data_IF_520284402051
#
_entry.id   IF_520284402051
#
_cell.length_a   1.000
_cell.length_b   1.000
_cell.length_c   1.000
_cell.angle_alpha   90.00
_cell.angle_beta   90.00
_cell.angle_gamma   90.00
#
_symmetry.space_group_name_H-M   'P 1'
#
loop_
_entity.id
_entity.type
_entity.pdbx_description
1 polymer ?
#
# COMPACT_ATOMS: atom_id res chain seq x y z
N UNK A 1 -32.60 18.18 -30.43
CA UNK A 1 -32.34 17.72 -29.33
C UNK A 1 -32.81 16.30 -29.05
N UNK A 2 -31.90 15.41 -29.25
CA UNK A 2 -32.31 13.87 -29.02
C UNK A 2 -32.52 13.68 -27.49
N UNK A 3 -34.07 12.87 -27.81
CA UNK A 3 -35.11 13.10 -26.06
C UNK A 3 -33.77 11.98 -25.25
N UNK A 4 -34.15 11.84 -23.96
CA UNK A 4 -33.25 11.27 -23.22
C UNK A 4 -33.26 9.68 -23.71
N UNK A 5 -32.73 8.95 -23.17
CA UNK A 5 -32.81 7.43 -23.25
C UNK A 5 -32.94 7.11 -21.77
N UNK A 6 -34.12 6.77 -21.31
CA UNK A 6 -33.98 6.00 -20.18
C UNK A 6 -33.44 5.21 -19.83
N UNK A 7 -31.90 5.05 -19.69
CA UNK A 7 -30.95 4.10 -19.42
C UNK A 7 -31.23 3.14 -18.73
N UNK A 8 -31.50 1.78 -18.50
CA UNK A 8 -31.86 0.71 -17.46
C UNK A 8 -30.20 0.06 -16.72
N UNK A 9 -30.23 0.80 -15.68
CA UNK A 9 -28.65 0.96 -15.39
C UNK A 9 -28.51 -0.58 -14.40
N UNK A 10 -29.66 -0.77 -14.36
CA UNK A 10 -29.80 -2.34 -14.06
C UNK A 10 -28.67 -3.34 -14.79
N UNK A 11 -28.88 -3.48 -15.89
CA UNK A 11 -27.80 -4.70 -16.79
C UNK A 11 -26.53 -4.23 -16.55
N UNK A 12 -25.76 -2.68 -16.29
CA UNK A 12 -24.88 -2.47 -16.18
C UNK A 12 -23.67 -3.36 -15.57
N UNK A 13 -22.94 -4.27 -15.99
CA UNK A 13 -22.02 -5.02 -15.35
C UNK A 13 -20.64 -4.20 -14.89
N UNK A 14 -19.95 -4.50 -13.86
CA UNK A 14 -18.80 -4.27 -13.44
C UNK A 14 -17.46 -4.51 -14.51
N UNK A 15 -16.32 -3.45 -14.25
CA UNK A 15 -15.44 -4.21 -14.95
C UNK A 15 -15.16 -5.61 -14.13
N UNK A 16 -14.07 -6.15 -15.51
CA UNK A 16 -13.94 -7.64 -15.64
C UNK A 16 -12.59 -7.59 -14.60
N UNK A 17 -12.03 -6.70 -14.38
CA UNK A 17 -10.49 -6.31 -13.63
C UNK A 17 -10.58 -4.88 -12.56
N UNK A 18 -9.88 -5.03 -11.87
CA UNK A 18 -9.68 -4.12 -10.99
C UNK A 18 -8.02 -4.25 -10.22
N UNK A 19 -7.37 -3.18 -10.20
CA UNK A 19 -6.38 -2.88 -8.43
C UNK A 19 -7.05 -1.95 -7.50
N UNK A 20 -7.25 -2.64 -6.77
CA UNK A 20 -7.64 -1.76 -5.28
C UNK A 20 -6.43 -1.85 -4.26
N UNK A 21 -5.93 -0.35 -3.94
CA UNK A 21 -5.99 -0.08 -2.69
C UNK A 21 -6.57 0.16 -1.84
N UNK A 22 -6.39 -0.48 -0.30
CA UNK A 22 -7.91 -0.17 0.55
C UNK A 22 -6.72 0.15 1.99
N UNK A 23 -7.13 0.72 2.88
CA UNK A 23 -6.72 1.20 3.92
C UNK A 23 -7.95 1.20 5.01
N UNK A 24 -8.12 0.03 6.05
CA UNK A 24 -9.47 -0.31 6.71
C UNK A 24 -8.95 0.28 8.32
N UNK A 25 -9.40 1.31 9.01
CA UNK A 25 -9.77 1.80 10.62
C UNK A 25 -10.79 1.24 11.05
N UNK A 26 -10.64 0.62 12.22
CA UNK A 26 -11.90 0.48 13.48
C UNK A 26 -12.16 1.81 13.92
N UNK A 27 -12.80 2.15 14.19
CA UNK A 27 -13.10 3.27 15.03
C UNK A 27 -13.77 3.21 16.46
N UNK A 28 -13.57 3.79 17.66
CA UNK A 28 -13.87 3.63 18.86
C UNK A 28 -13.26 2.49 19.32
N UNK A 29 -12.08 1.78 19.09
CA UNK A 29 -11.64 0.86 19.95
C UNK A 29 -11.28 1.61 21.19
N UNK A 30 -10.86 0.74 22.58
CA UNK A 30 -10.18 1.24 23.64
C UNK A 30 -8.74 1.57 23.76
N UNK A 31 -8.16 1.47 22.17
CA UNK A 31 -6.90 2.06 22.43
C UNK A 31 -6.83 2.46 20.59
N UNK A 32 -5.41 3.28 21.02
CA UNK A 32 -5.06 4.08 20.02
C UNK A 32 -4.59 2.70 18.81
N UNK A 33 -3.97 1.67 19.18
CA UNK A 33 -3.09 0.53 18.71
C UNK A 33 -4.47 -0.26 17.95
N UNK A 34 -4.29 -0.55 16.98
CA UNK A 34 -5.31 -1.05 15.93
C UNK A 34 -4.68 -2.30 15.09
N UNK A 35 -3.30 -2.77 15.63
CA UNK A 35 -2.54 -3.67 14.48
C UNK A 35 -3.08 -5.01 15.01
N UNK A 36 -4.40 -5.17 16.16
CA UNK A 36 -4.55 -6.60 16.25
C UNK A 36 -5.20 -6.71 15.19
N UNK A 37 -6.50 -6.34 14.74
CA UNK A 37 -7.43 -6.32 13.63
C UNK A 37 -7.23 -5.84 12.70
N UNK A 38 -5.73 -5.46 12.20
CA UNK A 38 -5.14 -5.46 10.87
C UNK A 38 -4.21 -7.39 10.64
N UNK A 39 -4.10 -7.51 11.96
CA UNK A 39 -3.47 -9.21 11.90
C UNK A 39 -5.13 -9.84 11.16
N UNK A 40 -6.03 -9.73 11.61
CA UNK A 40 -7.10 -10.64 11.36
C UNK A 40 -7.64 -10.43 9.73
N UNK A 41 -7.65 -8.78 9.87
CA UNK A 41 -7.83 -8.90 8.06
C UNK A 41 -6.87 -9.30 7.22
N UNK A 42 -5.25 -8.97 7.91
CA UNK A 42 -4.73 -10.20 6.96
C UNK A 42 -4.26 -11.38 6.81
N UNK A 43 -4.84 -12.11 7.87
CA UNK A 43 -5.03 -14.15 7.84
C UNK A 43 -6.67 -14.04 7.17
N UNK A 44 -7.18 -12.94 7.24
CA UNK A 44 -8.06 -13.04 5.83
C UNK A 44 -7.65 -13.35 4.69
N UNK A 45 -6.92 -12.23 4.25
CA UNK A 45 -6.25 -11.96 3.07
C UNK A 45 -5.93 -13.11 2.62
N UNK A 46 -4.88 -13.65 3.15
CA UNK A 46 -4.02 -14.92 3.04
C UNK A 46 -4.54 -15.97 2.86
N UNK A 47 -5.92 -15.92 3.82
CA UNK A 47 -6.56 -17.45 4.27
C UNK A 47 -7.74 -17.70 2.88
N UNK A 48 -8.30 -16.77 2.80
CA UNK A 48 -9.14 -16.77 1.59
C UNK A 48 -9.39 -17.68 0.55
N UNK A 49 -10.05 -18.27 0.28
CA UNK A 49 -10.49 -19.27 -0.79
C UNK A 49 -9.64 -18.78 -2.05
N UNK A 50 -10.11 -17.47 -2.36
CA UNK A 50 -10.29 -16.30 -3.63
C UNK A 50 -8.84 -16.01 -3.88
N UNK A 51 -7.71 -16.11 -2.59
CA UNK A 51 -6.54 -15.75 -2.43
C UNK A 51 -5.87 -16.98 -2.73
N UNK A 52 -6.36 -18.05 -1.94
CA UNK A 52 -5.51 -19.33 -2.65
C UNK A 52 -5.70 -20.04 -3.45
N UNK A 53 -6.95 -19.85 -4.07
CA UNK A 53 -7.04 -19.84 -5.53
C UNK A 53 -6.35 -19.13 -6.66
N UNK A 54 -5.46 -18.43 -6.01
CA UNK A 54 -5.24 -17.59 -6.99
C UNK A 54 -5.95 -16.30 -8.17
N UNK A 55 -7.47 -16.57 -7.78
CA UNK A 55 -8.09 -15.47 -8.17
C UNK A 55 -8.08 -13.66 -7.99
N UNK A 56 -7.72 -13.77 -6.20
CA UNK A 56 -7.36 -12.21 -5.78
C UNK A 56 -5.61 -12.53 -5.85
N UNK A 57 -5.06 -11.59 -6.09
CA UNK A 57 -3.49 -11.46 -5.56
C UNK A 57 -3.60 -10.35 -4.94
N UNK A 58 -2.20 -10.21 -4.12
CA UNK A 58 -2.85 -8.97 -2.88
C UNK A 58 -0.93 -8.98 -2.74
N UNK A 59 -0.85 -7.64 -1.63
CA UNK A 59 0.55 -7.15 -1.93
C UNK A 59 0.26 -5.91 -0.49
N UNK A 60 0.62 -6.46 0.82
CA UNK A 60 0.38 -5.56 1.66
C UNK A 60 1.79 -4.32 1.75
N UNK A 61 1.43 -3.49 2.77
CA UNK A 61 2.72 -2.31 2.63
C UNK A 61 1.73 -1.70 4.42
N UNK A 62 2.86 -0.45 4.72
CA UNK A 62 2.92 0.05 5.45
C UNK A 62 1.50 1.20 5.96
N UNK A 63 1.04 1.21 5.12
CA UNK A 63 -0.17 2.13 4.52
C UNK A 63 -1.56 0.96 4.19
N UNK A 64 -1.65 -0.03 4.27
CA UNK A 64 -2.48 -0.35 3.71
C UNK A 64 -2.41 -1.99 2.70
N UNK A 65 -3.62 -2.64 2.00
CA UNK A 65 -3.47 -3.56 1.31
C UNK A 65 -4.03 -3.28 -0.05
N UNK A 66 -2.74 -3.72 -1.07
CA UNK A 66 -3.70 -3.61 -2.49
C UNK A 66 -4.13 -5.10 -2.98
N UNK A 67 -5.16 -4.75 -3.35
CA UNK A 67 -5.91 -6.35 -4.52
C UNK A 67 -5.76 -6.16 -5.75
N UNK A 68 -5.30 -7.00 -6.38
CA UNK A 68 -6.04 -7.19 -7.84
C UNK A 68 -7.03 -8.30 -8.20
N UNK A 69 -7.62 -8.75 -8.49
CA UNK A 69 -8.43 -9.42 -9.38
C UNK A 69 -10.08 -8.95 -10.20
N UNK A 70 -10.75 -9.29 -10.30
CA UNK A 70 -11.85 -9.42 -10.46
C UNK A 70 -12.88 -7.99 -9.44
N UNK A 71 -13.28 -7.28 -10.28
CA UNK A 71 -13.98 -5.93 -9.04
C UNK A 71 -15.10 -6.91 -8.19
N UNK A 72 -15.51 -7.63 -8.43
CA UNK A 72 -16.91 -8.78 -7.58
C UNK A 72 -15.87 -9.50 -6.10
N UNK A 73 -14.67 -10.00 -6.84
CA UNK A 73 -14.12 -10.50 -5.97
C UNK A 73 -12.95 -9.67 -5.11
N UNK A 74 -12.66 -8.60 -5.17
CA UNK A 74 -12.15 -7.66 -4.68
C UNK A 74 -12.62 -6.63 -3.73
N UNK A 75 -13.79 -6.57 -4.06
CA UNK A 75 -15.08 -6.06 -3.15
C UNK A 75 -15.42 -6.96 -2.31
N UNK A 76 -15.60 -8.13 -2.75
CA UNK A 76 -16.10 -9.00 -1.46
C UNK A 76 -14.89 -9.40 -0.58
N UNK A 77 -13.97 -9.35 -1.28
CA UNK A 77 -12.89 -9.39 0.27
C UNK A 77 -12.59 -8.19 0.97
N UNK A 78 -13.02 -6.54 0.44
CA UNK A 78 -13.26 -5.51 1.47
C UNK A 78 -14.05 -5.62 2.51
N UNK A 79 -15.43 -6.27 1.75
CA UNK A 79 -16.65 -6.44 2.69
C UNK A 79 -16.26 -7.48 3.65
N UNK A 80 -15.80 -8.54 3.53
CA UNK A 80 -15.66 -9.24 4.34
C UNK A 80 -14.71 -8.98 5.41
N UNK A 81 -13.43 -8.54 5.46
CA UNK A 81 -12.38 -7.80 6.00
C UNK A 81 -13.54 -6.78 7.49
N UNK A 82 -14.73 -5.98 6.32
CA UNK A 82 -15.36 -5.40 7.56
C UNK A 82 -16.34 -6.66 8.57
N UNK A 83 -16.65 -6.95 8.47
CA UNK A 83 -17.50 -7.78 8.54
C UNK A 83 -17.43 -9.15 9.42
N UNK A 84 -15.76 -9.57 9.40
CA UNK A 84 -14.82 -9.84 10.27
C UNK A 84 -14.75 -9.26 11.87
N UNK A 85 -14.29 -7.93 11.57
CA UNK A 85 -14.06 -7.00 12.46
C UNK A 85 -15.46 -6.98 12.99
N UNK A 86 -16.53 -6.76 12.77
CA UNK A 86 -18.02 -6.72 13.42
C UNK A 86 -18.14 -8.04 13.88
N UNK A 87 -17.87 -9.03 14.00
CA UNK A 87 -17.88 -9.90 14.20
C UNK A 87 -16.83 -10.16 15.49
N UNK A 88 -15.94 -9.59 15.26
CA UNK A 88 -15.48 -9.36 16.65
C UNK A 88 -15.40 -8.24 17.62
N UNK A 89 -16.66 -7.52 17.54
CA UNK A 89 -16.99 -6.09 19.02
C UNK A 89 -16.73 -4.94 17.73
N UNK A 90 -15.92 -4.61 16.70
CA UNK A 90 -16.02 -2.95 16.46
C UNK A 90 -16.69 -2.63 15.81
N UNK A 91 -17.67 -1.95 16.12
CA UNK A 91 -18.68 -1.51 16.22
C UNK A 91 -19.03 -0.13 15.12
N UNK A 92 -17.95 0.27 14.60
CA UNK A 92 -18.01 1.47 13.38
C UNK A 92 -16.35 0.92 12.61
N UNK A 93 -16.28 1.15 11.42
CA UNK A 93 -14.74 0.68 10.49
C UNK A 93 -15.55 1.99 9.35
N UNK A 94 -14.14 2.37 8.97
CA UNK A 94 -14.07 3.70 7.83
C UNK A 94 -12.97 2.91 7.47
N UNK A 95 -13.52 2.83 5.94
CA UNK A 95 -12.12 2.46 5.20
C UNK A 95 -12.17 3.04 3.80
N UNK A 96 -10.61 3.41 3.46
CA UNK A 96 -10.34 4.37 2.53
C UNK A 96 -9.46 3.59 1.21
N UNK A 97 -10.52 3.57 -0.21
CA UNK A 97 -9.71 2.26 -1.02
C UNK A 97 -10.19 3.13 -2.32
N UNK A 98 -8.98 3.03 -3.09
CA UNK A 98 -8.44 3.71 -4.20
C UNK A 98 -8.36 2.20 -5.17
N UNK A 99 -9.49 2.65 -5.74
CA UNK A 99 -9.73 1.34 -6.83
C UNK A 99 -9.65 2.54 -8.51
N UNK A 100 -8.83 1.51 -9.36
CA UNK A 100 -9.00 1.45 -10.56
C UNK A 100 -9.07 0.39 -11.14
N UNK A 101 -9.96 0.66 -13.01
CA UNK A 101 -9.95 -0.22 -13.97
C UNK A 101 -9.45 0.47 -15.25
N UNK A 102 -8.97 -0.67 -15.78
CA UNK A 102 -8.58 0.20 -17.60
C UNK A 102 -8.83 -0.93 -18.79
N UNK A 103 -9.00 -0.62 -19.72
CA UNK A 103 -9.49 -1.37 -20.70
C UNK A 103 -8.25 -1.22 -22.20
N UNK A 104 -7.16 -0.53 -22.08
CA UNK A 104 -6.47 -0.11 -23.14
C UNK A 104 -5.34 -1.41 -22.91
N UNK A 105 -4.87 -1.51 -21.59
CA UNK A 105 -4.05 -2.66 -21.41
C UNK A 105 -4.38 -3.77 -20.30
N UNK A 106 -3.77 -5.03 -20.07
CA UNK A 106 -3.84 -5.87 -19.11
C UNK A 106 -2.07 -5.08 -18.01
N UNK A 107 -2.67 -4.97 -16.94
CA UNK A 107 -1.32 -4.43 -16.44
C UNK A 107 -1.54 -4.80 -14.98
N UNK A 108 -0.71 -5.23 -14.45
CA UNK A 108 -0.52 -5.92 -12.53
C UNK A 108 -0.29 -4.98 -11.55
N UNK A 109 -0.47 -4.73 -10.27
CA UNK A 109 -0.38 -3.87 -9.42
C UNK A 109 1.46 -3.77 -9.62
N UNK A 110 2.45 -5.04 -9.86
CA UNK A 110 3.55 -5.53 -10.10
C UNK A 110 4.38 -4.75 -11.26
N UNK A 111 3.38 -4.75 -11.94
CA UNK A 111 4.17 -3.94 -13.64
C UNK A 111 3.87 -2.94 -13.48
N UNK A 112 3.05 -1.86 -12.37
CA UNK A 112 3.41 -0.22 -12.23
C UNK A 112 4.34 -0.34 -11.53
N UNK A 113 4.66 -0.89 -10.52
CA UNK A 113 6.11 -0.79 -9.76
C UNK A 113 7.06 -0.61 -10.92
N UNK A 114 7.18 -2.17 -11.42
CA UNK A 114 8.23 -2.17 -12.24
C UNK A 114 8.58 -1.37 -13.19
N UNK A 115 7.58 -0.79 -14.16
CA UNK A 115 7.86 0.27 -15.13
C UNK A 115 8.25 1.92 -14.70
N UNK A 116 7.70 2.37 -13.38
CA UNK A 116 8.47 3.33 -12.72
C UNK A 116 9.65 3.23 -12.29
N UNK A 117 10.12 1.90 -11.70
CA UNK A 117 11.43 1.41 -11.48
C UNK A 117 12.62 1.21 -12.34
N UNK A 118 12.30 0.64 -13.50
CA UNK A 118 12.61 0.84 -15.05
C UNK A 118 12.96 2.29 -15.16
N UNK A 119 11.82 2.96 -15.56
CA UNK A 119 12.34 4.61 -15.61
C UNK A 119 12.99 5.41 -14.81
N UNK A 120 13.04 4.90 -13.69
CA UNK A 120 14.08 5.67 -12.48
C UNK A 120 15.61 5.06 -12.82
N UNK A 121 15.98 3.53 -12.78
CA UNK A 121 17.08 2.96 -13.49
C UNK A 121 17.72 3.45 -14.49
N UNK A 122 16.74 3.97 -15.66
CA UNK A 122 17.43 4.72 -16.73
C UNK A 122 17.83 6.02 -16.97
N UNK A 123 17.39 6.74 -15.92
CA UNK A 123 17.76 8.32 -15.52
C UNK A 123 19.38 8.24 -14.73
N UNK A 124 19.25 7.19 -13.97
CA UNK A 124 20.66 7.17 -13.28
C UNK A 124 21.84 6.70 -14.26
N UNK A 125 21.42 5.82 -15.67
CA UNK A 125 22.89 5.51 -16.29
C UNK A 125 22.88 6.30 -17.10
N UNK A 126 22.43 7.95 -17.47
CA UNK A 126 22.45 8.57 -18.27
C UNK A 126 23.73 9.85 -17.86
N UNK A 127 24.05 9.68 -16.22
CA UNK A 127 24.65 10.85 -15.59
C UNK A 127 26.02 10.28 -15.66
N UNK A 128 26.64 8.92 -15.82
CA UNK A 128 28.14 9.05 -15.04
C UNK A 128 28.97 8.96 -16.45
N UNK A 129 29.07 9.86 -17.75
CA UNK A 129 29.52 9.84 -18.81
C UNK A 129 29.76 11.51 -18.99
N UNK A 130 30.65 11.95 -18.04
CA UNK A 130 31.49 13.07 -17.63
C UNK A 130 32.27 13.44 -16.82
N UNK A 131 33.18 12.62 -16.80
CA UNK A 131 34.31 13.07 -16.17
C UNK A 131 35.99 12.83 -16.86
N UNK A 132 35.90 14.26 -17.19
CA UNK A 132 37.37 13.90 -18.13
C UNK A 132 38.70 14.11 -16.85
N UNK A 133 39.51 13.78 -17.22
CA UNK A 133 40.98 13.48 -17.17
C UNK A 133 41.28 14.84 -16.35
N UNK A 134 42.04 15.38 -15.32
CA UNK A 134 43.00 16.11 -14.31
C UNK A 134 44.16 15.33 -14.59
N UNK A 135 45.39 15.77 -14.82
CA UNK A 135 46.50 14.44 -13.96
C UNK A 135 46.86 16.10 -12.70
N UNK A 136 46.94 15.73 -11.33
CA UNK A 136 47.93 16.55 -10.75
C UNK A 136 48.31 16.17 -9.15
N UNK A 137 49.25 15.49 -9.19
CA UNK A 137 50.16 15.22 -8.37
C UNK A 137 50.39 15.86 -6.57
N UNK A 138 50.45 14.45 -6.09
CA UNK A 138 51.34 14.41 -4.85
C UNK A 138 50.64 13.62 -2.92
N UNK A 139 51.89 12.77 -3.07
CA UNK A 139 51.19 12.07 -2.13
C UNK A 139 52.12 12.70 -0.57
N UNK A 140 51.51 12.62 0.49
CA UNK A 140 51.93 12.81 1.80
C UNK A 140 50.82 12.42 2.65
N UNK A 141 51.62 11.78 3.97
CA UNK A 141 50.93 10.80 4.50
C UNK A 141 50.10 10.77 5.56
N UNK A 142 49.58 9.45 5.87
CA UNK A 142 49.32 9.12 7.30
C UNK A 142 49.02 9.93 8.45
N UNK A 143 47.85 9.41 9.34
CA UNK A 143 47.76 8.80 10.64
C UNK A 143 46.48 7.77 10.83
N UNK A 144 46.73 6.59 11.05
CA UNK A 144 44.91 6.52 11.83
C UNK A 144 44.70 6.65 12.69
N UNK A 145 42.93 6.44 13.62
CA UNK A 145 42.56 5.52 14.48
C UNK A 145 40.77 5.44 14.42
N UNK A 146 40.33 4.67 14.66
CA UNK A 146 39.11 4.08 14.78
C UNK A 146 38.23 4.86 15.41
N UNK A 147 36.65 4.59 15.34
CA UNK A 147 35.51 4.81 16.05
C UNK A 147 35.24 4.75 17.40
N UNK A 148 33.90 5.31 17.57
CA UNK A 148 32.45 5.37 17.86
C UNK A 148 31.68 6.48 18.14
N UNK A 149 31.08 6.71 17.53
CA UNK A 149 29.69 7.83 18.01
C UNK A 149 28.44 7.27 18.31
N UNK A 150 28.93 6.45 20.02
CA UNK A 150 27.47 6.10 20.91
C UNK A 150 27.00 7.77 21.43
N UNK A 151 25.24 7.85 21.13
CA UNK A 151 24.62 8.51 21.94
C UNK A 151 23.32 7.73 22.05
N UNK A 152 23.08 7.10 23.59
CA UNK A 152 21.95 7.27 24.30
C UNK A 152 21.03 8.64 24.49
N UNK A 153 20.35 8.84 24.35
CA UNK A 153 19.13 9.37 25.31
C UNK A 153 17.60 9.44 24.92
N UNK A 154 17.12 8.44 26.16
CA UNK A 154 15.93 8.10 27.32
C UNK A 154 15.37 9.35 27.78
N UNK A 155 14.53 10.12 27.32
CA UNK A 155 13.68 10.83 28.56
C UNK A 155 11.74 11.16 27.98
N UNK A 156 11.16 10.53 27.92
CA UNK A 156 9.93 10.61 29.06
C UNK A 156 9.50 12.16 29.09
N UNK A 157 8.35 12.75 28.54
CA UNK A 157 7.17 13.39 29.05
C UNK A 157 6.23 13.27 28.93
N UNK A 158 5.57 12.56 29.98
CA UNK A 158 4.12 12.09 30.39
C UNK A 158 3.29 13.60 30.34
N UNK A 159 2.34 13.95 29.82
CA UNK A 159 1.28 15.04 29.53
C UNK A 159 0.03 14.42 29.42
N UNK A 160 -0.67 14.41 30.74
CA UNK A 160 -2.62 14.18 30.79
C UNK A 160 -2.98 15.30 30.44
N UNK A 161 -4.24 14.83 29.24
CA UNK A 161 -5.11 15.82 29.03
C UNK A 161 -6.63 15.59 30.08
N UNK A 162 -7.44 16.24 30.38
CA UNK A 162 -8.48 15.52 30.97
C UNK A 162 -9.70 15.60 29.20
N UNK A 163 -10.73 15.04 29.61
CA UNK A 163 -11.29 14.91 29.07
C UNK A 163 -12.65 15.94 29.35
N UNK A 164 -13.34 16.69 28.21
CA UNK A 164 -14.81 17.09 28.53
C UNK A 164 -16.08 16.62 27.08
#
# INVERSE_FOLDING_TARGET
>A
MPAGSSSDYSSLHTPPKCTADFCLIPIGTPSASVSKYIIEVQKLVRGHGLVKDGTVKWSMHSAGTTLEGSWDNVTKVMGQAHQLLHDQGVVRIQTDIRIGSRTDKKQSMQDKVDAVEKFLSSESAGAEQDGGEEPGTRHESGTTTDAPNSTNLRSEVSSVIPDE
#
